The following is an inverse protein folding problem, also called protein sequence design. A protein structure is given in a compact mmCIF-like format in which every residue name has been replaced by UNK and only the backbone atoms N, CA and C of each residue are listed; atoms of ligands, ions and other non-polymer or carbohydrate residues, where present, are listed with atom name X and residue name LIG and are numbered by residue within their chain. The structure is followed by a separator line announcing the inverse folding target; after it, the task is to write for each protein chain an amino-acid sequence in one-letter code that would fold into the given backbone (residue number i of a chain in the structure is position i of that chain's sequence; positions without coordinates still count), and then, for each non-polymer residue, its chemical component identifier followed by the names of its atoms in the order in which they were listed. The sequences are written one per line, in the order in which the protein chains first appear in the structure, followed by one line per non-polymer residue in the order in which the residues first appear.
data_IF_563816639667
#
_entry.id   IF_563816639667
#
_cell.length_a   1.000
_cell.length_b   1.000
_cell.length_c   1.000
_cell.angle_alpha   90.00
_cell.angle_beta   90.00
_cell.angle_gamma   90.00
#
_symmetry.space_group_name_H-M   'P 1'
#
loop_
_entity.id
_entity.type
_entity.pdbx_description
1 polymer ?
#
# COMPACT_ATOMS: atom_id res chain seq x y z
N UNK A 1 17.07 18.09 -3.90
CA UNK A 1 16.29 17.20 -2.66
C UNK A 1 14.99 17.23 -3.50
N UNK A 2 15.13 15.96 -3.90
CA UNK A 2 14.00 15.63 -5.18
C UNK A 2 12.48 15.43 -4.00
N UNK A 3 11.19 15.75 -5.12
CA UNK A 3 10.03 15.78 -3.88
C UNK A 3 9.26 14.48 -4.65
N UNK A 4 8.30 13.63 -4.16
CA UNK A 4 6.86 13.12 -4.90
C UNK A 4 6.10 14.41 -4.95
N UNK A 5 5.85 14.67 -6.17
CA UNK A 5 4.25 15.43 -6.37
C UNK A 5 3.08 14.74 -6.75
N UNK A 6 2.58 15.25 -5.90
CA UNK A 6 0.93 14.15 -6.26
C UNK A 6 0.48 15.26 -6.94
N UNK A 7 0.12 14.69 -8.67
CA UNK A 7 -1.10 15.52 -9.22
C UNK A 7 -2.42 15.43 -8.59
N UNK A 8 -2.87 14.65 -7.83
CA UNK A 8 -4.34 14.11 -7.80
C UNK A 8 -4.09 14.42 -6.04
N UNK A 9 -4.72 15.63 -5.80
CA UNK A 9 -5.17 15.71 -4.63
C UNK A 9 -6.39 14.80 -3.92
N UNK A 10 -7.18 14.35 -4.68
CA UNK A 10 -8.31 13.14 -4.07
C UNK A 10 -7.72 12.02 -3.84
N UNK A 11 -6.91 11.32 -4.60
CA UNK A 11 -5.92 10.32 -4.54
C UNK A 11 -5.22 10.70 -3.41
N UNK A 12 -4.48 11.52 -3.29
CA UNK A 12 -3.93 11.88 -1.88
C UNK A 12 -4.39 11.55 -0.48
N UNK A 13 -5.70 11.87 -0.64
CA UNK A 13 -6.07 11.99 0.58
C UNK A 13 -6.58 10.70 0.86
N UNK A 14 -7.13 9.87 -0.50
CA UNK A 14 -8.01 8.45 -0.80
C UNK A 14 -6.97 7.40 0.06
N UNK A 15 -5.44 7.96 -0.33
CA UNK A 15 -4.38 6.77 0.00
C UNK A 15 -4.13 6.90 2.10
N UNK A 16 -4.20 8.32 2.13
CA UNK A 16 -3.98 8.48 3.26
C UNK A 16 -4.85 7.57 4.28
N UNK A 17 -6.36 8.40 4.37
CA UNK A 17 -7.40 7.13 4.49
C UNK A 17 -7.75 6.02 4.57
N UNK A 18 -7.01 5.55 3.30
CA UNK A 18 -6.76 4.05 3.61
C UNK A 18 -6.12 3.22 4.18
N UNK A 19 -4.85 4.09 4.42
CA UNK A 19 -3.58 3.56 5.13
C UNK A 19 -4.01 3.65 6.94
N UNK A 20 -4.91 4.48 7.00
CA UNK A 20 -5.30 5.17 8.42
C UNK A 20 -6.30 4.24 8.96
N UNK A 21 -6.89 4.09 8.36
CA UNK A 21 -8.26 2.99 8.23
C UNK A 21 -7.63 1.59 8.73
N UNK A 22 -6.81 1.14 7.79
CA UNK A 22 -6.30 -0.26 7.95
C UNK A 22 -5.25 -0.18 8.81
N UNK A 23 -4.43 1.05 9.61
CA UNK A 23 -3.63 1.40 10.26
C UNK A 23 -4.14 0.87 11.89
N UNK A 24 -5.55 1.36 11.77
CA UNK A 24 -6.59 1.09 13.24
C UNK A 24 -7.03 -0.14 13.39
N UNK A 25 -7.30 -0.24 12.27
CA UNK A 25 -7.54 -1.93 12.46
C UNK A 25 -6.96 -3.03 12.94
N UNK A 26 -5.47 -2.95 12.01
CA UNK A 26 -4.38 -3.80 12.36
C UNK A 26 -3.88 -3.53 13.59
N UNK A 27 -4.01 -2.46 14.40
CA UNK A 27 -3.37 -1.81 15.73
C UNK A 27 -4.90 -2.96 16.90
N UNK A 28 -5.94 -2.88 16.31
CA UNK A 28 -7.41 -3.10 17.01
C UNK A 28 -7.19 -4.46 17.47
N UNK A 29 -6.47 -5.67 15.74
CA UNK A 29 -6.05 -7.04 15.93
C UNK A 29 -4.62 -7.30 16.72
N UNK A 30 -4.06 -6.38 16.92
CA UNK A 30 -2.63 -6.45 17.31
C UNK A 30 -3.12 -6.76 18.96
N UNK A 31 -3.77 -6.06 19.19
CA UNK A 31 -3.88 -5.85 21.07
C UNK A 31 -5.17 -6.68 21.18
N UNK A 32 -5.84 -6.82 20.67
CA UNK A 32 -7.24 -7.71 20.91
C UNK A 32 -6.80 -8.47 20.90
N UNK A 33 -6.21 -9.59 19.93
CA UNK A 33 -5.64 -10.96 20.14
C UNK A 33 -3.78 -11.04 21.10
N UNK A 34 -3.22 -9.95 21.72
CA UNK A 34 -1.75 -10.26 21.55
C UNK A 34 -0.99 -10.55 21.09
N UNK A 35 -1.18 -10.14 19.51
CA UNK A 35 -0.34 -10.95 18.47
C UNK A 35 0.79 -9.93 18.30
N UNK A 36 2.10 -10.06 18.71
CA UNK A 36 3.18 -9.53 18.66
C UNK A 36 3.86 -9.42 17.59
N UNK A 37 3.44 -10.59 16.58
CA UNK A 37 3.58 -10.36 14.89
C UNK A 37 2.78 -9.42 14.71
N UNK A 38 2.08 -8.73 14.40
CA UNK A 38 1.18 -7.40 13.52
C UNK A 38 1.59 -6.38 13.95
N UNK A 39 2.56 -6.31 15.11
CA UNK A 39 3.50 -4.91 15.20
C UNK A 39 4.45 -4.63 13.95
N UNK A 40 4.99 -5.63 13.14
CA UNK A 40 5.98 -5.30 12.25
C UNK A 40 5.63 -4.79 10.72
N UNK A 41 3.79 -5.20 10.97
CA UNK A 41 3.20 -4.32 9.56
C UNK A 41 2.73 -3.15 10.01
N UNK A 42 2.46 -2.96 11.43
CA UNK A 42 1.99 -1.37 11.77
C UNK A 42 3.15 -0.53 11.80
N UNK A 43 4.39 -1.29 12.44
CA UNK A 43 5.93 -0.06 11.90
C UNK A 43 6.15 0.40 10.41
N UNK A 44 5.93 -0.62 9.74
CA UNK A 44 6.17 -0.17 7.97
C UNK A 44 5.04 0.51 7.41
N UNK A 45 3.65 0.18 8.00
CA UNK A 45 2.60 0.98 7.66
C UNK A 45 3.01 2.83 8.16
N UNK A 46 2.95 2.94 9.67
CA UNK A 46 3.35 4.02 9.86
C UNK A 46 4.24 5.03 9.32
N UNK A 47 5.97 4.47 9.03
CA UNK A 47 6.65 4.39 8.28
C UNK A 47 5.97 5.28 7.19
N UNK A 48 5.44 4.31 6.39
CA UNK A 48 4.58 5.03 4.61
C UNK A 48 4.15 6.10 5.10
N UNK A 49 2.96 6.12 5.80
CA UNK A 49 2.54 7.28 6.21
C UNK A 49 3.25 8.62 6.39
N UNK A 50 4.15 8.53 7.35
CA UNK A 50 5.08 9.72 7.79
C UNK A 50 5.47 9.81 6.28
N UNK A 51 6.11 8.67 5.17
CA UNK A 51 6.74 9.30 4.02
C UNK A 51 5.80 10.23 3.32
N UNK A 52 4.82 9.64 3.22
CA UNK A 52 3.21 10.52 2.37
C UNK A 52 2.88 11.68 2.51
N UNK A 53 3.07 11.97 4.10
CA UNK A 53 3.11 13.10 5.20
C UNK A 53 4.25 14.37 4.32
N UNK A 54 5.28 13.80 4.55
CA UNK A 54 6.74 13.85 3.78
C UNK A 54 6.46 15.05 2.55
N UNK A 55 5.55 14.11 1.69
CA UNK A 55 6.09 14.07 0.15
C UNK A 55 7.60 13.60 -0.24
N UNK A 56 8.07 12.65 0.56
CA UNK A 56 9.34 13.03 0.07
C UNK A 56 9.39 11.56 -0.91
N UNK A 57 10.92 11.69 -1.62
CA UNK A 57 10.38 10.98 -3.43
C UNK A 57 10.15 9.22 -2.99
N UNK A 58 10.45 8.84 -2.04
CA UNK A 58 9.97 7.49 -1.40
C UNK A 58 8.94 7.25 -1.50
N UNK A 59 7.69 7.91 -1.40
CA UNK A 59 6.36 7.85 -0.97
C UNK A 59 5.59 6.46 -2.00
N UNK A 60 6.28 7.20 -3.58
CA UNK A 60 5.57 6.97 -4.31
C UNK A 60 6.40 4.82 -4.50
N UNK A 61 7.37 5.01 -4.34
CA UNK A 61 8.00 3.35 -4.32
C UNK A 61 7.21 2.56 -2.95
N UNK A 62 6.93 3.41 -1.91
CA UNK A 62 6.69 2.33 -0.50
C UNK A 62 5.03 2.31 -0.89
N UNK A 63 4.20 3.12 -1.60
CA UNK A 63 3.15 3.02 -1.77
C UNK A 63 3.01 1.76 -2.65
N UNK A 64 3.52 1.24 -3.37
CA UNK A 64 3.76 0.72 -4.73
C UNK A 64 4.14 -0.80 -3.61
N UNK A 65 5.24 -0.83 -3.20
CA UNK A 65 6.15 -1.99 -2.45
C UNK A 65 5.01 -2.46 -1.77
N UNK A 66 4.56 -1.65 -0.39
CA UNK A 66 3.33 -1.71 0.22
C UNK A 66 2.18 -2.41 -0.42
N UNK A 67 1.64 -1.71 -1.44
CA UNK A 67 0.22 -2.61 -1.91
C UNK A 67 0.74 -3.99 -2.72
N UNK A 68 1.69 -3.97 -3.37
CA UNK A 68 2.32 -5.04 -3.52
C UNK A 68 2.02 -6.29 -2.51
N UNK A 69 3.14 -6.16 -1.51
CA UNK A 69 3.06 -6.83 -0.73
C UNK A 69 1.84 -7.31 0.10
N UNK A 70 1.00 -6.73 0.83
CA UNK A 70 0.43 -6.58 1.59
C UNK A 70 -1.19 -6.85 0.69
N UNK A 71 -1.73 -5.97 -0.07
CA UNK A 71 -2.91 -6.31 -0.59
C UNK A 71 -2.96 -7.03 -1.90
N UNK A 72 -1.72 -7.71 -2.73
CA UNK A 72 -2.09 -8.42 -3.31
C UNK A 72 -1.11 -9.54 -3.19
N UNK A 73 0.69 -9.77 -2.76
CA UNK A 73 1.04 -11.10 -2.77
C UNK A 73 0.72 -11.62 -1.73
N UNK A 74 0.30 -11.33 -0.12
CA UNK A 74 -0.06 -11.79 0.82
C UNK A 74 -1.60 -12.26 0.44
N UNK A 75 -2.58 -11.56 0.22
CA UNK A 75 -3.91 -11.88 -0.16
C UNK A 75 -3.65 -13.15 -1.59
N UNK A 76 -3.25 -12.82 -2.54
CA UNK A 76 -3.01 -14.03 -3.73
C UNK A 76 -2.43 -15.29 -3.69
N UNK A 77 -1.51 -14.90 -2.10
CA UNK A 77 -0.93 -16.69 -1.78
C UNK A 77 -1.85 -17.23 -1.30
N UNK A 78 -2.61 -16.46 -0.26
CA UNK A 78 -3.80 -17.67 0.35
C UNK A 78 -5.24 -17.97 -0.56
N UNK A 79 -5.26 -17.00 -1.30
CA UNK A 79 -6.25 -17.75 -2.74
C UNK A 79 -5.84 -18.57 -3.10
N UNK A 80 -4.97 -18.82 -3.97
CA UNK A 80 -4.12 -19.46 -4.57
C UNK A 80 -3.60 -20.94 -3.12
N UNK A 81 -3.52 -20.99 -2.42
CA UNK A 81 -3.37 -21.95 -1.19
C UNK A 81 -5.00 -22.20 -1.30
N UNK A 82 -5.68 -21.83 -0.60
CA UNK A 82 -7.40 -22.43 -0.77
C UNK A 82 -7.78 -22.78 -2.07
N UNK A 83 -7.74 -22.06 -3.02
CA UNK A 83 -8.44 -22.64 -4.18
C UNK A 83 -7.39 -23.95 -4.60
N UNK A 84 -6.44 -24.34 -4.61
CA UNK A 84 -5.38 -25.96 -4.62
C UNK A 84 -6.01 -26.58 -3.73
N UNK A 85 -6.51 -26.25 -2.32
CA UNK A 85 -6.99 -27.08 -1.33
C UNK A 85 -8.78 -27.22 -1.70
N UNK A 86 -9.34 -26.42 -1.98
CA UNK A 86 -10.36 -26.62 -2.50
C UNK A 86 -10.93 -27.90 -3.77
N UNK A 87 -9.86 -27.59 -4.57
CA UNK A 87 -9.73 -28.42 -6.03
C UNK A 87 -9.74 -29.45 -5.62
N UNK A 88 -8.48 -30.00 -4.70
CA UNK A 88 -8.66 -31.57 -3.94
C UNK A 88 -9.53 -31.77 -3.29
N UNK A 89 -10.45 -31.04 -2.68
CA UNK A 89 -11.85 -31.43 -1.89
C UNK A 89 -12.69 -31.17 -2.60
N UNK A 90 -12.59 -31.40 -4.38
CA UNK A 90 -13.65 -31.19 -5.03
C UNK A 90 -14.98 -30.16 -4.49
N UNK A 91 -14.37 -29.14 -3.83
CA UNK A 91 -15.33 -27.75 -3.80
C UNK A 91 -16.43 -27.84 -2.58
N UNK A 92 -16.22 -28.59 -1.85
CA UNK A 92 -17.63 -29.54 -0.99
C UNK A 92 -17.27 -28.74 0.22
N UNK A 93 -16.20 -27.92 0.37
CA UNK A 93 -16.14 -26.49 1.51
C UNK A 93 -15.58 -25.48 1.18
N UNK A 94 -15.96 -25.19 -0.35
CA UNK A 94 -15.73 -24.25 -0.84
C UNK A 94 -16.40 -22.90 -0.20
N UNK A 95 -15.60 -21.94 0.74
CA UNK A 95 -16.51 -20.12 1.19
C UNK A 95 -16.13 -19.45 -0.31
N UNK A 96 -17.23 -18.93 -1.04
CA UNK A 96 -18.02 -18.55 -1.91
C UNK A 96 -17.47 -16.62 -1.32
N UNK A 97 -17.57 -16.43 0.17
CA UNK A 97 -17.90 -15.34 0.46
C UNK A 97 -15.97 -14.72 0.94
N UNK A 98 -15.66 -16.07 0.99
CA UNK A 98 -13.81 -15.75 1.10
C UNK A 98 -13.48 -15.16 0.04
N UNK A 99 -13.82 -15.89 -1.65
CA UNK A 99 -12.85 -15.90 -2.72
C UNK A 99 -13.26 -14.45 -2.89
N UNK A 100 -14.63 -13.67 -2.81
CA UNK A 100 -14.64 -12.47 -3.16
C UNK A 100 -14.43 -11.62 -2.53
N UNK A 101 -14.37 -11.69 -1.05
CA UNK A 101 -13.81 -10.57 -0.25
C UNK A 101 -11.93 -10.68 -0.79
N UNK A 102 -11.49 -11.31 -1.16
CA UNK A 102 -9.80 -11.64 -1.17
C UNK A 102 -9.60 -11.58 -2.45
N UNK A 103 -10.76 -11.89 -3.19
CA UNK A 103 -10.42 -10.89 -4.80
C UNK A 103 -10.20 -9.69 -4.81
N UNK A 104 -11.57 -9.21 -4.05
CA UNK A 104 -11.94 -7.89 -3.98
C UNK A 104 -10.84 -7.00 -3.40
N UNK A 105 -10.08 -7.77 -1.99
CA UNK A 105 -8.92 -7.06 -1.85
C UNK A 105 -7.73 -6.80 -2.77
N UNK A 106 -7.40 -7.93 -3.37
CA UNK A 106 -6.53 -7.87 -4.53
C UNK A 106 -6.59 -6.65 -5.07
N UNK A 107 -8.00 -6.76 -5.65
CA UNK A 107 -8.51 -5.31 -7.01
C UNK A 107 -8.02 -4.41 -6.87
N UNK A 108 -8.18 -3.84 -5.13
CA UNK A 108 -7.71 -2.45 -4.15
C UNK A 108 -6.69 -2.25 -4.75
N UNK A 109 -5.50 -3.14 -4.20
CA UNK A 109 -4.25 -3.34 -4.06
C UNK A 109 -3.84 -2.87 -5.70
N UNK A 110 -4.02 -3.64 -6.71
CA UNK A 110 -4.04 -3.27 -8.13
C UNK A 110 -4.97 -2.25 -8.54
N UNK A 111 -5.76 -1.67 -8.45
CA UNK A 111 -6.08 -0.10 -8.28
C UNK A 111 -5.36 1.05 -7.71
N UNK A 112 -4.72 0.94 -6.43
CA UNK A 112 -3.85 1.56 -5.65
C UNK A 112 -2.08 1.70 -6.62
N UNK A 113 -1.91 0.63 -7.01
CA UNK A 113 -0.86 0.24 -8.09
C UNK A 113 -1.20 1.55 -9.32
N UNK A 114 -1.86 1.30 -9.66
CA UNK A 114 -2.26 1.65 -11.08
C UNK A 114 -2.36 2.95 -10.74
N UNK A 115 -3.46 4.08 -10.02
CA UNK A 115 -3.17 5.16 -9.95
C UNK A 115 -2.14 5.75 -8.89
N UNK A 116 -1.01 5.20 -8.12
CA UNK A 116 -0.08 5.41 -7.77
C UNK A 116 1.42 5.81 -9.30
N UNK A 117 1.30 5.17 -10.10
CA UNK A 117 1.70 5.08 -10.98
C UNK A 117 1.32 6.58 -12.03
N UNK A 118 0.15 6.27 -11.99
CA UNK A 118 -0.51 8.00 -12.89
C UNK A 118 -0.68 9.18 -12.10
N UNK A 119 -0.99 9.38 -11.03
CA UNK A 119 -1.17 10.32 -10.26
C UNK A 119 0.56 10.91 -9.30
N UNK A 120 1.31 10.36 -9.08
CA UNK A 120 3.01 10.27 -8.33
C UNK A 120 3.66 10.67 -9.05
N UNK A 121 4.08 12.02 -9.40
CA UNK A 121 5.12 12.32 -10.08
C UNK A 121 6.80 12.18 -9.25
N UNK A 122 7.50 11.86 -9.25
CA UNK A 122 8.87 12.45 -8.64
C UNK A 122 9.50 13.47 -9.35
N UNK A 123 9.42 14.73 -9.29
CA UNK A 123 10.45 15.53 -9.50
C UNK A 123 11.54 15.56 -9.52
N UNK A 124 12.69 15.92 -10.19
CA UNK A 124 14.01 16.41 -9.42
C UNK A 124 13.84 17.91 -9.16
N UNK A 125 13.80 18.64 -8.70
CA UNK A 125 14.32 20.04 -8.13
C UNK A 125 15.92 19.99 -8.72
N UNK A 126 15.80 20.75 -10.44
CA UNK A 126 16.99 20.75 -10.89
C UNK A 126 17.33 22.33 -9.97
N UNK A 127 18.35 22.37 -9.63
CA UNK A 127 18.81 23.99 -8.61
C UNK A 127 19.24 24.87 -9.43
N UNK A 128 18.39 24.99 -10.28
CA UNK A 128 18.81 26.75 -10.80
C UNK A 128 19.43 27.64 -9.65
N UNK A 129 20.56 27.89 -9.81
CA UNK A 129 21.04 28.71 -9.12
C UNK A 129 22.41 29.36 -8.81
N UNK A 130 23.41 28.66 -9.02
CA UNK A 130 25.05 29.67 -9.00
C UNK A 130 25.37 30.09 -10.41
N UNK A 131 24.83 30.60 -11.03
CA UNK A 131 25.67 31.71 -11.98
C UNK A 131 24.99 33.14 -12.02
N UNK A 132 25.74 33.80 -10.94
CA UNK A 132 25.97 34.85 -11.25
C UNK A 132 26.97 35.59 -10.60
N UNK A 133 27.84 36.15 -11.51
CA UNK A 133 29.06 37.39 -11.28
C UNK A 133 30.47 36.97 -10.51
N UNK A 134 31.39 36.31 -11.54
CA UNK A 134 32.78 36.61 -11.31
C UNK A 134 33.03 37.10 -12.65
N UNK A 135 32.89 38.62 -12.67
CA UNK A 135 34.05 39.52 -13.29
C UNK A 135 33.75 40.81 -12.88
#
# INVERSE_FOLDING_TARGET
MNRSYFTNTLFYWVIILILSLLLIWNLYLTFAYSRLAGLLPIAIQVSLLALILKKHEFAKNGIKIWAIIFLIAGPGLQFLGRLLRNLAESFTSADLQYYITTGATILVGVAILYYTNKTVEVVETVEEGAESDHS
#
